data_IF_001842056225
#
_entry.id   IF_001842056225
#
_cell.length_a   1.000
_cell.length_b   1.000
_cell.length_c   1.000
_cell.angle_alpha   90.00
_cell.angle_beta   90.00
_cell.angle_gamma   90.00
#
_symmetry.space_group_name_H-M   'P 1'
#
loop_
_entity.id
_entity.type
_entity.pdbx_description
1 polymer ?
#
# COMPACT_ATOMS: atom_id res chain seq x y z
N UNK A 1 -5.30 -11.64 -50.99
CA UNK A 1 -3.60 -11.19 -51.73
C UNK A 1 -2.99 -10.92 -50.20
N UNK A 2 -1.66 -10.78 -50.33
CA UNK A 2 -1.05 -11.06 -49.30
C UNK A 2 -0.75 -9.69 -48.32
N UNK A 3 -0.99 -8.59 -48.99
CA UNK A 3 -1.04 -7.04 -48.16
C UNK A 3 -2.32 -6.91 -47.22
N UNK A 4 -3.29 -7.73 -47.65
CA UNK A 4 -4.90 -7.64 -47.04
C UNK A 4 -4.52 -8.35 -45.95
N UNK A 5 -4.22 -9.54 -45.69
CA UNK A 5 -3.59 -10.67 -44.99
C UNK A 5 -2.84 -10.31 -44.13
N UNK A 6 -1.72 -9.91 -44.41
CA UNK A 6 -0.81 -9.12 -43.68
C UNK A 6 -1.02 -8.01 -42.86
N UNK A 7 -2.09 -7.01 -43.27
CA UNK A 7 -2.86 -5.84 -42.48
C UNK A 7 -3.63 -6.78 -41.47
N UNK A 8 -4.62 -7.86 -42.13
CA UNK A 8 -5.30 -7.98 -40.65
C UNK A 8 -4.82 -9.06 -39.60
N UNK A 9 -3.39 -9.85 -39.71
CA UNK A 9 -2.89 -10.40 -38.79
C UNK A 9 -2.31 -8.94 -37.84
N UNK A 10 -1.47 -7.85 -38.76
CA UNK A 10 -1.24 -6.74 -37.71
C UNK A 10 -2.30 -6.21 -36.91
N UNK A 11 -3.49 -5.63 -37.26
CA UNK A 11 -4.26 -5.47 -36.48
C UNK A 11 -4.73 -6.00 -35.81
N UNK A 12 -5.27 -7.25 -35.64
CA UNK A 12 -5.41 -8.18 -34.98
C UNK A 12 -4.57 -8.33 -33.53
N UNK A 13 -3.02 -8.44 -34.34
CA UNK A 13 -2.00 -8.46 -33.35
C UNK A 13 -1.72 -7.34 -31.98
N UNK A 14 -2.21 -6.18 -33.01
CA UNK A 14 -2.32 -4.55 -32.06
C UNK A 14 -3.61 -4.81 -31.60
N UNK A 15 -4.39 -5.71 -31.53
CA UNK A 15 -5.37 -5.60 -30.72
C UNK A 15 -5.84 -5.97 -29.44
N UNK A 16 -4.63 -7.21 -29.99
CA UNK A 16 -4.52 -8.17 -28.69
C UNK A 16 -3.44 -7.61 -27.67
N UNK A 17 -2.63 -6.58 -27.89
CA UNK A 17 -1.82 -6.14 -27.27
C UNK A 17 -2.27 -4.97 -26.49
N UNK A 18 -3.26 -4.39 -27.33
CA UNK A 18 -4.24 -3.35 -26.67
C UNK A 18 -4.91 -3.60 -25.15
N UNK A 19 -6.06 -4.90 -25.62
CA UNK A 19 -6.50 -5.85 -24.59
C UNK A 19 -5.50 -6.21 -23.56
N UNK A 20 -4.39 -6.88 -23.94
CA UNK A 20 -3.64 -7.77 -22.89
C UNK A 20 -3.15 -6.20 -21.93
N UNK A 21 -2.11 -4.98 -22.63
CA UNK A 21 -1.82 -3.79 -21.59
C UNK A 21 -3.37 -3.31 -20.85
N UNK A 22 -4.06 -3.17 -21.45
CA UNK A 22 -5.30 -2.59 -20.86
C UNK A 22 -5.75 -3.17 -19.86
N UNK A 23 -5.88 -5.23 -19.85
CA UNK A 23 -5.95 -5.61 -18.75
C UNK A 23 -4.91 -5.69 -17.43
N UNK A 24 -3.35 -5.42 -17.93
CA UNK A 24 -2.14 -5.24 -17.11
C UNK A 24 -2.42 -4.00 -16.02
N UNK A 25 -2.75 -2.95 -16.78
CA UNK A 25 -2.99 -1.44 -16.12
C UNK A 25 -3.99 -1.62 -14.93
N UNK A 26 -5.25 -2.19 -15.23
CA UNK A 26 -6.42 -2.59 -14.11
C UNK A 26 -5.75 -3.34 -12.95
N UNK A 27 -4.89 -4.37 -13.41
CA UNK A 27 -4.36 -5.11 -12.15
C UNK A 27 -3.44 -4.30 -11.54
N UNK A 28 -2.39 -3.59 -12.56
CA UNK A 28 -1.82 -2.84 -11.70
C UNK A 28 -2.19 -1.62 -10.87
N UNK A 29 -3.27 -1.45 -11.21
CA UNK A 29 -4.30 0.10 -10.30
C UNK A 29 -4.85 -0.53 -8.93
N UNK A 30 -5.04 -1.77 -9.14
CA UNK A 30 -6.27 -2.40 -8.22
C UNK A 30 -4.39 -2.68 -6.97
N UNK A 31 -3.42 -3.25 -7.33
CA UNK A 31 -2.36 -4.07 -6.55
C UNK A 31 -2.07 -2.54 -6.02
N UNK A 32 -1.56 -1.19 -7.04
CA UNK A 32 -1.51 0.17 -5.92
C UNK A 32 -2.40 0.42 -5.08
N UNK A 33 -3.78 0.05 -5.55
CA UNK A 33 -4.92 0.79 -4.34
C UNK A 33 -4.64 -0.63 -3.14
N UNK A 34 -4.62 -1.40 -3.44
CA UNK A 34 -4.38 -2.43 -2.31
C UNK A 34 -3.35 -2.04 -1.37
N UNK A 35 -2.05 -1.62 -1.99
CA UNK A 35 -0.81 -1.16 -1.38
C UNK A 35 -1.26 0.06 -0.66
N UNK A 36 -1.47 1.06 -1.17
CA UNK A 36 -2.16 2.53 -0.32
C UNK A 36 -2.61 1.73 0.86
N UNK A 37 -3.69 1.07 0.91
CA UNK A 37 -4.68 0.81 2.18
C UNK A 37 -3.75 0.29 3.08
N UNK A 38 -2.80 -0.88 3.21
CA UNK A 38 -1.87 -1.22 3.43
C UNK A 38 -1.14 -0.30 4.82
N UNK A 39 -0.49 0.85 3.79
CA UNK A 39 0.52 1.93 3.92
C UNK A 39 -0.29 2.50 5.19
N UNK A 40 -1.83 3.02 4.79
CA UNK A 40 -2.55 3.50 5.68
C UNK A 40 -2.45 2.65 6.95
N UNK A 41 -2.89 1.25 6.95
CA UNK A 41 -3.01 0.44 8.04
C UNK A 41 -2.03 0.79 8.97
N UNK A 42 -0.75 0.50 8.04
CA UNK A 42 0.40 0.21 8.93
C UNK A 42 0.98 1.63 9.46
N UNK A 43 1.02 2.94 8.78
CA UNK A 43 0.73 4.16 9.53
C UNK A 43 0.10 4.08 11.23
N UNK A 44 -1.06 4.08 10.80
CA UNK A 44 -2.51 3.94 11.94
C UNK A 44 -1.72 3.30 12.99
N UNK A 45 -1.25 2.07 13.02
CA UNK A 45 -0.65 1.09 14.44
C UNK A 45 0.08 1.78 14.65
N UNK A 46 1.39 2.04 13.57
CA UNK A 46 2.51 3.16 14.61
C UNK A 46 2.00 4.28 15.35
N UNK A 47 1.24 4.83 15.11
CA UNK A 47 0.87 5.69 15.77
C UNK A 47 -0.21 5.53 17.12
N UNK A 48 -0.68 5.03 16.75
CA UNK A 48 -1.20 3.62 17.89
C UNK A 48 -0.17 2.76 19.00
N UNK A 49 1.03 2.22 18.62
CA UNK A 49 1.89 2.35 19.12
C UNK A 49 3.25 3.19 19.73
N UNK A 50 3.33 4.44 19.07
CA UNK A 50 3.41 5.36 19.28
C UNK A 50 3.14 5.93 20.56
N UNK A 51 1.67 6.14 20.59
CA UNK A 51 0.99 6.88 21.97
C UNK A 51 1.11 5.86 22.95
N UNK A 52 0.89 4.04 23.20
CA UNK A 52 0.71 3.72 23.88
C UNK A 52 2.49 3.33 24.67
N UNK A 53 3.71 3.71 23.83
CA UNK A 53 5.07 3.55 24.46
C UNK A 53 5.09 5.51 25.40
N UNK A 54 4.38 6.53 24.30
CA UNK A 54 4.45 7.58 25.34
C UNK A 54 3.79 7.64 26.82
N UNK A 55 2.51 6.68 26.67
CA UNK A 55 1.49 6.66 28.03
C UNK A 55 2.38 5.80 29.22
N UNK A 56 3.02 4.74 28.42
CA UNK A 56 4.26 3.94 29.53
C UNK A 56 4.79 4.68 29.94
N UNK A 57 5.63 5.59 29.48
CA UNK A 57 7.12 6.46 29.55
C UNK A 57 6.16 7.70 30.27
N UNK A 58 4.93 8.16 30.20
CA UNK A 58 4.79 9.08 31.16
C UNK A 58 4.10 7.84 32.97
N UNK A 59 3.71 7.15 32.65
CA UNK A 59 3.01 6.41 33.97
C UNK A 59 4.16 5.63 34.28
N UNK A 60 5.43 5.85 34.04
CA UNK A 60 7.39 5.18 34.61
C UNK A 60 7.51 6.31 35.49
N UNK A 61 7.47 7.39 34.44
CA UNK A 61 7.97 8.89 35.28
C UNK A 61 6.88 8.87 36.69
N UNK A 62 5.84 8.64 36.31
CA UNK A 62 4.79 9.14 38.03
C UNK A 62 5.00 8.50 38.95
N UNK A 63 5.34 6.38 38.60
CA UNK A 63 6.04 5.86 39.53
C UNK A 63 7.18 6.24 39.85
N UNK A 64 8.18 6.66 39.36
CA UNK A 64 9.71 7.25 39.95
C UNK A 64 9.35 8.70 41.07
N UNK A 65 8.64 9.18 40.19
CA UNK A 65 8.44 10.20 41.17
C UNK A 65 7.95 9.83 42.63
N UNK A 66 6.61 9.55 42.49
CA UNK A 66 6.20 8.61 44.11
C UNK A 66 7.06 7.72 44.60
N UNK A 67 7.61 7.12 44.23
CA UNK A 67 9.15 6.11 44.93
C UNK A 67 9.66 7.44 45.75
N UNK A 68 10.63 8.31 44.93
CA UNK A 68 11.35 9.25 45.61
C UNK A 68 10.84 10.10 46.46
N UNK A 69 9.70 10.46 46.25
CA UNK A 69 8.55 11.38 47.95
C UNK A 69 8.85 10.33 48.53
N UNK A 70 8.45 9.42 48.88
CA UNK A 70 8.35 8.28 49.76
C UNK A 70 9.21 8.02 50.39
N UNK A 71 10.61 8.01 49.89
CA UNK A 71 12.11 7.99 49.98
C UNK A 71 12.49 9.58 51.00
#
# INVERSE_FOLDING_TARGET
MVTEDFKMDTNNSLKEIQENTTKHVKELSKTIQDLKMEIETIKKSQRETTLEIENLGKKSRAIDATIDDRI
#
